data_IF_897869807773
#
_entry.id   IF_897869807773
#
_cell.length_a   1.000
_cell.length_b   1.000
_cell.length_c   1.000
_cell.angle_alpha   90.00
_cell.angle_beta   90.00
_cell.angle_gamma   90.00
#
_symmetry.space_group_name_H-M   'P 1'
#
loop_
_entity.id
_entity.type
_entity.pdbx_description
1 polymer ?
#
# COMPACT_ATOMS: atom_id res chain seq x y z
N UNK A 1 98.59 -10.73 -50.92
CA UNK A 1 98.78 -12.41 -50.90
C UNK A 1 98.78 -13.20 -51.99
N UNK A 2 97.78 -13.63 -53.25
CA UNK A 2 97.88 -13.67 -54.20
C UNK A 2 98.81 -13.52 -55.72
N UNK A 3 99.28 -12.21 -55.31
CA UNK A 3 100.20 -12.21 -56.21
C UNK A 3 101.45 -12.04 -56.01
N UNK A 4 102.18 -12.72 -54.92
CA UNK A 4 103.47 -13.47 -53.96
C UNK A 4 103.40 -14.78 -53.32
N UNK A 5 102.21 -15.78 -53.66
CA UNK A 5 102.13 -16.74 -53.14
C UNK A 5 102.92 -18.03 -53.75
N UNK A 6 103.88 -17.42 -55.13
CA UNK A 6 104.66 -18.67 -55.65
C UNK A 6 105.83 -18.87 -55.44
N UNK A 7 106.08 -17.47 -54.35
CA UNK A 7 107.96 -17.42 -53.90
C UNK A 7 108.09 -17.89 -52.42
N UNK A 8 106.62 -17.62 -51.65
CA UNK A 8 106.80 -18.09 -49.89
C UNK A 8 106.00 -18.94 -49.81
N UNK A 9 106.16 -19.90 -49.48
CA UNK A 9 105.82 -21.14 -48.87
C UNK A 9 104.59 -20.43 -47.47
N UNK A 10 104.90 -19.71 -46.41
CA UNK A 10 104.65 -19.69 -45.32
C UNK A 10 103.60 -18.42 -45.80
N UNK A 11 103.46 -17.58 -46.53
CA UNK A 11 102.58 -16.48 -47.52
C UNK A 11 101.50 -17.34 -48.00
N UNK A 12 101.89 -18.80 -48.83
CA UNK A 12 101.10 -19.50 -49.12
C UNK A 12 99.83 -20.04 -48.64
N UNK A 13 100.59 -20.61 -47.40
CA UNK A 13 99.35 -21.25 -46.31
C UNK A 13 98.17 -19.82 -46.02
N UNK A 14 98.84 -18.86 -45.93
CA UNK A 14 98.28 -17.80 -45.12
C UNK A 14 97.15 -17.34 -45.97
N UNK A 15 97.68 -17.34 -47.40
CA UNK A 15 96.50 -16.84 -48.89
C UNK A 15 95.58 -18.52 -48.70
N UNK A 16 95.84 -19.51 -48.62
CA UNK A 16 94.70 -20.48 -49.00
C UNK A 16 93.96 -20.49 -47.46
N UNK A 17 94.07 -20.04 -46.07
CA UNK A 17 93.45 -20.45 -45.45
C UNK A 17 92.80 -18.69 -45.15
N UNK A 18 92.89 -17.85 -45.99
CA UNK A 18 92.02 -16.43 -46.04
C UNK A 18 91.07 -17.01 -47.28
N UNK A 19 91.23 -17.99 -48.19
CA UNK A 19 90.73 -17.88 -49.59
C UNK A 19 89.45 -19.13 -48.61
N UNK A 20 90.17 -19.70 -47.61
CA UNK A 20 88.81 -20.55 -46.61
C UNK A 20 87.97 -19.78 -46.32
N UNK A 21 88.41 -18.83 -45.65
CA UNK A 21 87.63 -17.76 -44.77
C UNK A 21 86.86 -17.40 -45.72
N UNK A 22 86.98 -16.85 -46.39
CA UNK A 22 86.20 -15.88 -47.75
C UNK A 22 85.11 -16.70 -48.50
N UNK A 23 85.55 -17.77 -48.45
CA UNK A 23 84.25 -18.88 -48.66
C UNK A 23 83.51 -18.97 -47.42
N UNK A 24 83.88 -19.47 -46.84
CA UNK A 24 82.89 -19.82 -45.48
C UNK A 24 82.12 -18.34 -45.07
N UNK A 25 82.37 -17.07 -44.96
CA UNK A 25 81.83 -16.18 -45.19
C UNK A 25 80.78 -15.58 -46.31
N UNK A 26 81.55 -16.07 -47.49
CA UNK A 26 80.36 -16.23 -48.25
C UNK A 26 79.23 -16.82 -48.43
N UNK A 27 79.38 -17.79 -47.85
CA UNK A 27 78.40 -19.09 -47.79
C UNK A 27 77.47 -18.59 -46.21
N UNK A 28 77.97 -18.61 -45.50
CA UNK A 28 77.34 -17.55 -44.19
C UNK A 28 76.34 -16.55 -44.58
N UNK A 29 77.17 -15.37 -45.86
CA UNK A 29 76.13 -14.23 -46.04
C UNK A 29 75.01 -15.10 -46.56
N UNK A 30 74.79 -15.68 -47.84
CA UNK A 30 74.04 -16.32 -48.72
C UNK A 30 72.61 -16.97 -47.57
N UNK A 31 73.01 -17.96 -46.71
CA UNK A 31 72.36 -18.13 -45.91
C UNK A 31 71.51 -16.91 -45.05
N UNK A 32 71.89 -16.12 -44.86
CA UNK A 32 71.31 -15.54 -43.95
C UNK A 32 70.72 -14.67 -45.10
N UNK A 33 70.89 -14.73 -45.69
CA UNK A 33 69.91 -13.88 -47.03
C UNK A 33 69.20 -14.35 -47.69
N UNK A 34 69.46 -15.68 -47.50
CA UNK A 34 67.99 -16.84 -47.91
C UNK A 34 66.90 -16.64 -46.63
N UNK A 35 67.75 -16.83 -45.36
CA UNK A 35 66.58 -16.53 -43.87
C UNK A 35 65.99 -15.49 -44.01
N UNK A 36 66.44 -14.39 -44.61
CA UNK A 36 66.00 -12.95 -44.63
C UNK A 36 65.47 -12.74 -45.60
N UNK A 37 65.12 -13.09 -46.75
CA UNK A 37 64.23 -13.70 -47.77
C UNK A 37 62.80 -14.31 -47.99
N UNK A 38 62.71 -15.34 -46.60
CA UNK A 38 62.25 -16.29 -46.32
C UNK A 38 61.28 -16.26 -45.12
N UNK A 39 61.53 -14.81 -44.33
CA UNK A 39 60.93 -13.65 -43.31
C UNK A 39 60.08 -13.20 -44.51
N UNK A 40 58.90 -13.80 -44.70
CA UNK A 40 57.41 -13.18 -45.30
C UNK A 40 56.91 -12.37 -44.29
N UNK A 41 57.55 -11.18 -43.92
CA UNK A 41 57.01 -10.06 -43.21
C UNK A 41 55.86 -8.96 -44.21
N UNK A 42 54.73 -9.67 -44.59
CA UNK A 42 53.73 -8.84 -44.74
C UNK A 42 53.39 -8.07 -43.89
N UNK A 43 53.82 -6.19 -43.63
CA UNK A 43 53.48 -5.42 -43.03
C UNK A 43 52.16 -4.95 -42.74
N UNK A 44 51.52 -5.02 -43.72
CA UNK A 44 50.10 -4.93 -43.78
C UNK A 44 49.18 -5.74 -42.81
N UNK A 45 49.89 -6.80 -43.16
CA UNK A 45 49.12 -7.82 -42.31
C UNK A 45 49.44 -8.03 -40.72
N UNK A 46 50.75 -7.31 -40.49
CA UNK A 46 51.16 -6.85 -39.32
C UNK A 46 50.37 -6.01 -38.92
N UNK A 47 50.10 -4.72 -39.22
CA UNK A 47 49.59 -3.97 -39.09
C UNK A 47 48.07 -3.88 -38.29
N UNK A 48 47.25 -5.13 -39.62
CA UNK A 48 46.00 -5.66 -39.57
C UNK A 48 45.82 -6.23 -38.10
N UNK A 49 46.94 -7.24 -37.27
CA UNK A 49 47.14 -7.57 -36.52
C UNK A 49 46.81 -6.91 -35.20
N UNK A 50 48.14 -5.65 -35.28
CA UNK A 50 47.95 -4.98 -34.36
C UNK A 50 46.78 -4.39 -33.87
N UNK A 51 46.11 -3.59 -34.82
CA UNK A 51 44.85 -2.83 -34.66
C UNK A 51 43.41 -4.06 -34.11
N UNK A 52 44.02 -5.08 -34.83
CA UNK A 52 43.02 -6.25 -33.86
C UNK A 52 42.78 -6.40 -32.25
N UNK A 53 44.12 -6.71 -32.23
CA UNK A 53 44.51 -6.53 -30.77
C UNK A 53 44.34 -5.00 -29.65
N UNK A 54 44.41 -4.22 -30.14
CA UNK A 54 44.74 -3.05 -29.78
C UNK A 54 42.59 -3.00 -29.39
N UNK A 55 41.80 -3.06 -30.41
CA UNK A 55 40.52 -3.10 -30.05
C UNK A 55 40.28 -4.15 -29.54
N UNK A 56 40.49 -5.43 -29.27
CA UNK A 56 40.44 -6.44 -28.06
C UNK A 56 40.84 -6.26 -26.98
N UNK A 57 42.19 -5.35 -26.58
CA UNK A 57 42.45 -5.07 -25.27
C UNK A 57 41.59 -3.76 -24.58
N UNK A 58 41.19 -2.70 -25.48
CA UNK A 58 40.04 -1.53 -25.54
C UNK A 58 39.01 -2.04 -25.02
N UNK A 59 38.64 -2.94 -25.37
CA UNK A 59 37.37 -3.98 -24.73
C UNK A 59 37.17 -4.73 -23.65
N UNK A 60 37.94 -5.57 -23.69
CA UNK A 60 38.71 -6.27 -22.44
C UNK A 60 38.79 -5.28 -21.32
N UNK A 61 39.38 -4.48 -21.23
CA UNK A 61 39.73 -3.16 -20.05
C UNK A 61 38.19 -2.93 -19.64
N UNK A 62 37.18 -2.51 -20.85
CA UNK A 62 35.94 -1.46 -20.50
C UNK A 62 34.85 -2.39 -19.97
N UNK A 63 34.96 -3.06 -20.54
CA UNK A 63 33.64 -4.45 -20.03
C UNK A 63 33.92 -5.99 -19.84
N UNK A 64 35.40 -5.97 -19.44
CA UNK A 64 35.90 -7.70 -18.99
C UNK A 64 36.79 -7.11 -17.47
N UNK A 65 36.42 -8.58 -17.22
CA UNK A 65 37.66 -8.49 -15.66
C UNK A 65 39.05 -8.70 -16.57
N UNK A 66 39.95 -7.71 -16.63
CA UNK A 66 40.96 -7.60 -17.85
C UNK A 66 41.78 -9.40 -17.36
N UNK A 67 41.61 -10.17 -16.21
CA UNK A 67 42.03 -11.33 -15.95
C UNK A 67 41.54 -12.72 -16.72
N UNK A 68 40.00 -12.24 -16.87
CA UNK A 68 39.35 -13.39 -17.97
C UNK A 68 39.56 -13.25 -19.51
N UNK A 69 39.93 -12.10 -19.75
CA UNK A 69 40.03 -12.10 -20.88
C UNK A 69 38.56 -12.08 -21.77
N UNK A 70 38.94 -11.88 -23.08
CA UNK A 70 38.16 -12.05 -24.37
C UNK A 70 36.39 -12.65 -23.64
N UNK A 71 36.29 -13.87 -23.30
CA UNK A 71 35.14 -14.51 -22.39
C UNK A 71 34.16 -13.66 -21.66
N UNK A 72 35.17 -13.09 -20.77
CA UNK A 72 33.51 -12.05 -20.23
C UNK A 72 33.58 -10.79 -20.50
N UNK A 73 33.79 -10.26 -21.41
CA UNK A 73 33.35 -9.37 -22.79
C UNK A 73 32.19 -10.30 -23.35
N UNK A 74 32.19 -10.99 -23.76
CA UNK A 74 30.70 -12.13 -24.70
C UNK A 74 30.03 -12.33 -23.36
N UNK A 75 30.42 -12.81 -21.91
CA UNK A 75 29.05 -12.58 -20.79
C UNK A 75 28.48 -11.50 -20.73
N UNK A 76 29.64 -10.24 -20.72
CA UNK A 76 29.14 -9.25 -20.03
C UNK A 76 27.78 -8.59 -21.64
N UNK A 77 28.60 -8.88 -22.57
CA UNK A 77 27.36 -8.40 -23.84
C UNK A 77 26.09 -9.39 -23.90
N UNK A 78 26.01 -10.83 -23.68
CA UNK A 78 25.02 -11.40 -23.28
C UNK A 78 23.62 -11.07 -22.44
N UNK A 79 24.68 -10.88 -21.24
CA UNK A 79 23.50 -10.68 -19.93
C UNK A 79 23.05 -8.88 -20.09
N UNK A 80 24.00 -8.29 -20.77
CA UNK A 80 23.79 -6.76 -21.17
C UNK A 80 22.22 -6.71 -22.25
N UNK A 81 22.64 -7.75 -23.11
CA UNK A 81 21.62 -8.01 -24.03
C UNK A 81 20.27 -8.01 -23.67
N UNK A 82 19.91 -9.48 -22.67
CA UNK A 82 19.10 -9.56 -21.82
C UNK A 82 18.81 -8.77 -20.85
N UNK A 83 19.37 -7.89 -20.72
CA UNK A 83 18.89 -6.74 -19.43
C UNK A 83 18.61 -5.60 -20.16
N UNK A 84 18.47 -5.31 -21.65
CA UNK A 84 17.93 -4.25 -22.21
C UNK A 84 16.97 -4.84 -22.75
N UNK A 85 16.35 -5.94 -23.22
CA UNK A 85 15.31 -6.82 -23.26
C UNK A 85 14.48 -6.38 -22.16
N UNK A 86 15.10 -7.09 -20.87
CA UNK A 86 13.60 -6.56 -19.73
C UNK A 86 13.13 -5.54 -19.94
N UNK A 87 14.14 -4.09 -19.81
CA UNK A 87 14.13 -2.76 -19.46
C UNK A 87 12.72 -2.62 -21.04
N UNK A 88 13.65 -2.34 -21.91
CA UNK A 88 12.97 -2.08 -23.12
C UNK A 88 11.17 -2.48 -22.77
N UNK A 89 10.93 -4.00 -22.37
CA UNK A 89 9.72 -4.30 -21.99
C UNK A 89 8.74 -3.28 -20.65
N UNK A 90 9.80 -3.34 -19.61
CA UNK A 90 9.05 -2.22 -18.29
C UNK A 90 7.75 -0.86 -18.63
N UNK A 91 8.76 -0.33 -19.93
CA UNK A 91 8.20 0.65 -20.34
C UNK A 91 6.21 -0.02 -20.86
N UNK A 92 6.63 -0.82 -21.89
CA UNK A 92 4.76 -1.55 -22.18
C UNK A 92 4.41 -1.89 -20.08
N UNK A 93 4.62 -2.26 -19.69
CA UNK A 93 4.73 -3.10 -18.79
C UNK A 93 3.86 -1.23 -17.61
N UNK A 94 4.41 -0.74 -17.69
CA UNK A 94 3.88 0.55 -16.84
C UNK A 94 2.94 1.32 -17.38
N UNK A 95 2.63 1.21 -18.52
CA UNK A 95 1.38 1.81 -19.83
C UNK A 95 0.09 0.91 -19.09
N UNK A 96 0.61 -0.39 -19.66
CA UNK A 96 -0.53 -1.02 -19.04
C UNK A 96 -1.10 -1.22 -17.56
N UNK A 97 0.13 -1.08 -16.45
CA UNK A 97 -0.32 -1.07 -15.30
C UNK A 97 -1.11 0.43 -14.74
N UNK A 98 -1.20 1.36 -15.60
CA UNK A 98 -1.34 2.79 -15.39
C UNK A 98 -2.64 2.75 -16.00
N UNK A 99 -2.86 2.11 -17.19
CA UNK A 99 -4.53 2.12 -17.39
C UNK A 99 -5.58 1.10 -16.97
N UNK A 100 -4.46 0.06 -16.50
CA UNK A 100 -5.18 -1.06 -15.53
C UNK A 100 -6.12 -0.26 -13.83
N UNK A 101 -4.90 0.71 -13.59
CA UNK A 101 -5.01 1.76 -12.30
C UNK A 101 -6.40 2.76 -12.59
N UNK A 102 -6.16 2.78 -13.62
CA UNK A 102 -7.20 4.70 -13.95
C UNK A 102 -8.47 3.95 -14.65
N UNK A 103 -8.44 2.53 -14.87
CA UNK A 103 -9.89 2.10 -15.43
C UNK A 103 -10.39 1.25 -13.39
N UNK A 104 -9.59 0.81 -12.48
CA UNK A 104 -10.13 0.30 -11.59
C UNK A 104 -10.83 1.77 -10.61
N UNK A 105 -9.37 2.40 -10.75
CA UNK A 105 -10.23 4.27 -10.09
C UNK A 105 -11.72 4.77 -10.50
N UNK A 106 -11.85 4.40 -12.09
CA UNK A 106 -13.17 5.06 -12.75
C UNK A 106 -14.27 3.71 -11.96
N UNK A 107 -14.44 2.16 -11.83
CA UNK A 107 -14.96 1.43 -11.14
C UNK A 107 -15.31 2.02 -9.52
N UNK A 108 -14.22 1.88 -8.86
CA UNK A 108 -14.08 2.48 -7.53
C UNK A 108 -14.84 3.66 -7.02
N UNK A 109 -14.43 5.13 -8.08
CA UNK A 109 -15.76 6.16 -8.02
C UNK A 109 -17.01 5.68 -8.09
N UNK A 110 -17.34 5.04 -9.27
CA UNK A 110 -18.95 4.26 -9.44
C UNK A 110 -19.52 3.88 -7.72
N UNK A 111 -18.74 2.85 -7.69
CA UNK A 111 -19.50 2.26 -6.46
C UNK A 111 -18.99 2.65 -5.35
N UNK A 112 -18.25 4.18 -5.45
CA UNK A 112 -18.51 4.78 -4.00
C UNK A 112 -19.42 5.96 -4.39
N UNK A 113 -20.04 6.06 -5.17
CA UNK A 113 -21.30 6.83 -5.81
C UNK A 113 -22.49 6.23 -5.14
N UNK A 114 -22.69 4.94 -6.04
CA UNK A 114 -23.87 4.17 -5.45
C UNK A 114 -24.15 3.79 -4.10
N UNK A 115 -22.76 3.69 -2.86
CA UNK A 115 -22.68 3.30 -1.44
C UNK A 115 -23.28 4.93 -1.24
N UNK A 116 -22.90 5.99 -1.39
CA UNK A 116 -23.25 7.29 -0.80
C UNK A 116 -24.62 7.32 -1.18
N UNK A 117 -25.32 6.73 -1.94
CA UNK A 117 -26.78 7.24 -2.21
C UNK A 117 -27.22 6.28 -1.43
N UNK A 118 -27.28 4.87 -1.37
CA UNK A 118 -27.53 4.00 -0.31
C UNK A 118 -27.88 4.51 1.16
N UNK A 119 -26.16 5.02 1.14
CA UNK A 119 -26.30 5.47 2.80
C UNK A 119 -27.61 6.65 2.83
N UNK A 120 -27.68 7.47 1.97
CA UNK A 120 -28.36 8.99 2.38
C UNK A 120 -29.38 8.40 2.02
N UNK A 121 -30.20 7.50 1.60
CA UNK A 121 -31.31 6.75 1.56
C UNK A 121 -31.62 6.25 2.84
N UNK A 122 -30.70 5.63 3.42
CA UNK A 122 -31.06 4.75 4.78
C UNK A 122 -30.58 5.72 5.74
N UNK A 123 -29.93 6.16 5.84
CA UNK A 123 -29.72 7.56 6.98
C UNK A 123 -31.11 8.40 6.91
N UNK A 124 -32.12 9.02 5.77
CA UNK A 124 -33.10 9.33 6.23
C UNK A 124 -34.14 8.70 6.13
N UNK A 125 -34.07 7.03 6.09
CA UNK A 125 -35.80 6.42 6.65
C UNK A 125 -34.76 6.02 7.97
N UNK A 126 -33.86 5.88 8.26
CA UNK A 126 -33.44 5.46 9.82
C UNK A 126 -33.80 7.11 10.74
N UNK A 127 -33.27 8.16 10.74
CA UNK A 127 -33.66 9.49 11.34
C UNK A 127 -34.90 9.66 11.33
N UNK A 128 -35.62 9.23 10.59
CA UNK A 128 -37.18 9.45 10.56
C UNK A 128 -37.88 8.99 11.49
N UNK A 129 -37.64 7.13 11.19
CA UNK A 129 -37.96 5.95 12.64
C UNK A 129 -37.65 6.55 13.73
N UNK A 130 -36.47 6.79 13.97
CA UNK A 130 -36.01 7.54 15.53
C UNK A 130 -36.66 8.52 16.29
N UNK A 131 -36.89 9.13 14.73
CA UNK A 131 -37.48 10.64 15.40
C UNK A 131 -38.88 10.43 15.84
N UNK A 132 -39.58 9.69 14.86
CA UNK A 132 -40.93 8.98 15.47
C UNK A 132 -40.86 8.81 16.65
N UNK A 133 -39.99 7.91 17.20
CA UNK A 133 -39.66 7.11 18.60
C UNK A 133 -39.55 7.63 19.52
N UNK A 134 -38.70 9.00 19.37
CA UNK A 134 -38.95 10.44 19.83
C UNK A 134 -39.32 11.20 20.85
N UNK A 135 -40.81 10.94 19.84
CA UNK A 135 -41.74 11.66 20.59
C UNK A 135 -42.85 11.02 21.24
N UNK A 136 -42.64 9.45 21.53
CA UNK A 136 -43.26 9.14 21.95
C UNK A 136 -42.33 9.07 23.17
N UNK A 137 -40.72 9.34 23.51
CA UNK A 137 -39.89 8.95 24.37
C UNK A 137 -39.89 10.54 25.65
N UNK A 138 -41.46 11.24 25.08
CA UNK A 138 -41.08 12.63 25.82
C UNK A 138 -39.89 13.47 24.85
N UNK A 139 -39.49 13.52 23.85
CA UNK A 139 -38.89 14.55 23.39
C UNK A 139 -39.65 14.79 21.86
N UNK A 140 -40.79 15.60 22.21
CA UNK A 140 -41.42 15.17 20.65
C UNK A 140 -40.70 16.40 20.31
N UNK A 141 -40.37 17.17 20.50
CA UNK A 141 -39.62 18.12 19.06
C UNK A 141 -37.85 17.84 18.89
N UNK A 142 -37.30 16.88 19.40
CA UNK A 142 -36.10 16.31 18.91
C UNK A 142 -36.55 15.71 17.78
N UNK A 143 -34.93 16.21 16.94
CA UNK A 143 -34.54 15.43 15.71
C UNK A 143 -33.82 14.81 15.28
N UNK A 144 -33.63 13.60 14.63
CA UNK A 144 -32.41 12.99 14.23
C UNK A 144 -31.91 13.03 13.10
N UNK A 145 -30.56 12.90 12.67
CA UNK A 145 -30.20 13.53 11.12
C UNK A 145 -28.77 12.71 11.24
N UNK A 146 -28.52 12.43 9.93
CA UNK A 146 -27.34 12.65 9.56
C UNK A 146 -26.38 13.06 8.57
N UNK A 147 -25.46 12.99 8.82
CA UNK A 147 -24.36 13.96 8.00
C UNK A 147 -23.52 13.44 7.41
N UNK A 148 -23.35 13.55 6.22
CA UNK A 148 -22.28 12.95 5.44
C UNK A 148 -22.08 13.52 4.54
N UNK A 149 -20.02 13.75 5.00
CA UNK A 149 -19.12 14.67 5.05
C UNK A 149 -17.99 13.66 3.80
N UNK A 150 -17.83 14.48 2.63
CA UNK A 150 -16.36 13.99 2.09
C UNK A 150 -15.28 14.86 2.11
N UNK A 151 -14.56 14.37 1.80
CA UNK A 151 -12.89 15.31 2.16
C UNK A 151 -12.32 15.43 0.52
N UNK A 152 -12.40 16.25 -0.06
CA UNK A 152 -11.51 16.12 -1.52
C UNK A 152 -10.38 16.45 -1.50
N UNK A 153 -9.64 15.75 -2.13
CA UNK A 153 -8.32 14.93 -2.74
C UNK A 153 -8.04 15.10 -4.21
N UNK A 154 -6.84 15.68 -4.23
CA UNK A 154 -6.47 15.49 -5.93
C UNK A 154 -6.54 14.29 -5.95
N UNK A 155 -5.24 13.51 -5.40
CA UNK A 155 -5.14 12.24 -5.69
C UNK A 155 -6.48 10.55 -5.50
N UNK A 156 -7.83 11.43 -5.01
CA UNK A 156 -8.72 10.91 -4.88
C UNK A 156 -9.28 10.05 -5.83
N UNK A 157 -10.81 9.50 -5.67
CA UNK A 157 -11.83 9.10 -6.57
C UNK A 157 -12.96 9.92 -7.03
N UNK A 158 -13.24 9.90 -8.54
CA UNK A 158 -14.30 10.91 -9.23
C UNK A 158 -15.64 10.42 -8.13
N UNK A 159 -16.40 11.48 -7.32
CA UNK A 159 -17.48 10.75 -7.13
C UNK A 159 -18.51 12.17 -7.00
N UNK A 160 -19.49 11.69 -8.14
CA UNK A 160 -20.36 13.04 -8.75
C UNK A 160 -19.64 14.02 -9.12
N UNK A 161 -18.36 14.15 -10.02
CA UNK A 161 -17.68 15.32 -10.27
C UNK A 161 -17.16 15.97 -9.48
N UNK A 162 -16.97 15.71 -8.42
CA UNK A 162 -15.37 16.08 -7.09
C UNK A 162 -14.49 14.78 -6.89
N UNK A 163 -13.41 15.04 -6.88
CA UNK A 163 -12.60 14.22 -6.59
C UNK A 163 -12.18 13.82 -5.17
N UNK A 164 -12.49 12.95 -4.22
CA UNK A 164 -12.75 12.75 -2.91
C UNK A 164 -11.89 11.96 -2.59
N UNK A 165 -10.74 11.94 -1.39
CA UNK A 165 -10.48 10.70 -0.38
C UNK A 165 -11.35 9.67 -0.08
N UNK A 166 -10.83 8.42 -0.39
CA UNK A 166 -11.73 7.17 -0.13
C UNK A 166 -10.90 6.56 1.17
N UNK A 167 -11.45 5.55 1.66
CA UNK A 167 -11.04 4.42 2.93
C UNK A 167 -11.43 3.24 2.57
N UNK A 168 -10.81 1.63 3.59
CA UNK A 168 -11.77 0.47 3.45
C UNK A 168 -13.06 1.10 3.58
N UNK A 169 -13.86 2.16 4.04
CA UNK A 169 -15.29 1.99 4.10
C UNK A 169 -16.24 3.26 3.10
N UNK A 170 -15.39 3.39 1.99
CA UNK A 170 -15.78 4.22 1.29
C UNK A 170 -15.58 5.79 1.05
N UNK A 171 -16.06 6.43 0.65
CA UNK A 171 -15.80 7.91 0.63
C UNK A 171 -16.47 8.63 1.46
N UNK A 172 -17.43 8.48 2.39
CA UNK A 172 -18.52 9.23 3.67
C UNK A 172 -17.56 8.94 4.63
N UNK A 173 -17.54 9.89 5.21
CA UNK A 173 -17.62 10.23 6.66
C UNK A 173 -18.94 10.02 7.20
N UNK A 174 -20.08 9.82 8.27
CA UNK A 174 -20.84 9.37 8.27
C UNK A 174 -21.22 10.02 9.83
N UNK A 175 -21.79 11.18 10.16
CA UNK A 175 -21.99 11.51 11.89
C UNK A 175 -23.60 11.59 12.03
N UNK A 176 -24.30 11.12 13.08
CA UNK A 176 -25.17 11.03 13.50
C UNK A 176 -25.58 12.02 14.58
N UNK A 177 -26.29 13.01 14.38
CA UNK A 177 -26.88 14.00 14.57
C UNK A 177 -27.96 14.29 15.53
N UNK A 178 -28.32 15.26 16.80
CA UNK A 178 -29.61 15.09 17.46
C UNK A 178 -29.58 16.43 17.71
N UNK A 179 -31.12 17.30 17.21
CA UNK A 179 -31.19 18.37 18.01
C UNK A 179 -32.39 18.12 18.66
N UNK A 180 -32.06 18.32 20.19
CA UNK A 180 -33.31 18.23 20.99
C UNK A 180 -33.90 18.91 21.07
N UNK A 181 -34.19 19.98 20.49
CA UNK A 181 -35.73 21.26 20.49
C UNK A 181 -35.64 22.12 19.79
N UNK A 182 -36.52 22.73 19.39
CA UNK A 182 -36.64 23.69 17.85
C UNK A 182 -36.09 24.85 18.14
N UNK A 183 -35.04 25.04 16.98
CA UNK A 183 -34.32 26.13 16.85
C UNK A 183 -32.93 25.66 17.56
N UNK A 184 -32.79 24.70 18.06
CA UNK A 184 -31.20 23.96 18.40
C UNK A 184 -30.49 23.60 17.20
N UNK A 185 -29.26 23.86 16.93
CA UNK A 185 -28.15 23.74 15.77
C UNK A 185 -28.49 22.27 15.96
N UNK A 186 -28.39 21.16 14.88
CA UNK A 186 -27.71 19.50 15.55
C UNK A 186 -26.15 19.72 15.68
N UNK A 187 -26.33 18.81 16.31
CA UNK A 187 -24.87 18.50 16.97
C UNK A 187 -24.57 17.18 17.23
N UNK A 188 -23.23 16.61 17.31
CA UNK A 188 -22.90 14.72 17.24
C UNK A 188 -23.42 14.62 18.74
N UNK A 189 -24.32 13.16 18.39
CA UNK A 189 -25.20 13.02 19.61
C UNK A 189 -24.41 12.62 21.05
N UNK A 190 -22.90 12.60 21.12
CA UNK A 190 -22.03 12.77 21.88
C UNK A 190 -21.74 13.77 22.85
N UNK A 191 -22.21 14.88 22.17
CA UNK A 191 -21.59 16.60 22.28
C UNK A 191 -23.63 17.14 22.66
N UNK A 192 -24.27 16.46 22.35
CA UNK A 192 -25.73 16.99 22.42
C UNK A 192 -26.94 17.33 23.07
N UNK A 193 -26.89 16.17 24.10
CA UNK A 193 -27.45 15.76 24.89
C UNK A 193 -27.11 15.46 26.68
N UNK A 194 -28.12 15.69 27.83
CA UNK A 194 -27.74 15.56 28.73
C UNK A 194 -27.75 13.53 29.03
N UNK A 195 -27.57 12.95 30.50
CA UNK A 195 -27.07 11.86 30.56
C UNK A 195 -28.78 10.81 29.73
N UNK A 196 -30.04 11.22 31.12
CA UNK A 196 -31.19 10.84 30.55
C UNK A 196 -31.62 11.06 29.65
N UNK A 197 -32.08 12.05 28.62
CA UNK A 197 -32.10 12.19 26.89
C UNK A 197 -30.79 11.36 26.07
N UNK A 198 -29.71 11.29 26.27
CA UNK A 198 -29.13 10.41 25.43
C UNK A 198 -29.39 9.24 25.78
N UNK A 199 -30.06 8.27 26.43
CA UNK A 199 -30.16 7.06 27.37
C UNK A 199 -31.45 6.85 26.56
N UNK A 200 -32.64 7.70 26.55
CA UNK A 200 -33.77 7.54 25.57
C UNK A 200 -33.71 7.89 24.23
N UNK A 201 -32.66 8.48 23.92
CA UNK A 201 -31.97 8.33 22.25
C UNK A 201 -31.63 7.07 21.56
N UNK A 202 -30.57 6.82 22.52
CA UNK A 202 -29.94 5.48 22.44
C UNK A 202 -31.27 4.08 22.30
N UNK A 203 -32.54 4.40 23.55
CA UNK A 203 -33.40 3.22 23.52
C UNK A 203 -34.33 3.53 22.25
N UNK A 204 -34.35 4.63 21.68
CA UNK A 204 -35.05 5.05 20.48
C UNK A 204 -34.32 4.31 19.21
N UNK A 205 -32.92 4.48 19.22
CA UNK A 205 -32.57 3.60 18.18
C UNK A 205 -32.15 2.46 17.64
N UNK A 206 -32.22 1.82 19.67
CA UNK A 206 -32.47 0.24 19.90
C UNK A 206 -33.45 -0.59 19.59
N UNK A 207 -34.59 0.78 19.76
CA UNK A 207 -35.96 -0.41 19.01
C UNK A 207 -36.34 0.08 17.84
N UNK A 208 -35.75 0.80 16.78
CA UNK A 208 -35.39 1.05 15.77
C UNK A 208 -34.46 -0.09 14.49
N UNK A 209 -33.23 -0.18 15.29
CA UNK A 209 -32.65 -1.77 15.21
C UNK A 209 -32.90 -3.07 16.07
N UNK A 210 -33.86 -3.13 16.49
CA UNK A 210 -34.52 -4.44 17.53
C UNK A 210 -34.85 -5.71 16.25
N UNK A 211 -33.63 -6.23 16.23
CA UNK A 211 -33.94 -7.75 15.23
C UNK A 211 -32.67 -7.96 14.05
N UNK A 212 -31.93 -7.07 13.60
CA UNK A 212 -31.21 -6.94 12.78
C UNK A 212 -29.77 -7.12 13.41
N UNK A 213 -29.02 -7.11 14.35
CA UNK A 213 -28.41 -7.08 14.98
C UNK A 213 -27.76 -7.29 16.57
N UNK A 214 -28.42 -8.39 17.63
CA UNK A 214 -28.36 -8.78 18.76
C UNK A 214 -27.51 -8.51 19.58
N UNK A 215 -27.02 -7.25 20.38
CA UNK A 215 -25.88 -7.33 21.71
C UNK A 215 -26.78 -7.66 22.35
N UNK A 216 -26.46 -8.96 23.33
CA UNK A 216 -26.99 -9.66 24.14
C UNK A 216 -27.72 -8.81 25.28
N UNK A 217 -26.67 -8.03 26.11
CA UNK A 217 -27.84 -7.13 27.09
C UNK A 217 -27.13 -5.68 26.88
N UNK A 218 -28.22 -4.84 27.06
CA UNK A 218 -27.85 -3.79 27.55
C UNK A 218 -28.41 -3.39 29.28
N UNK A 219 -27.67 -2.01 29.64
CA UNK A 219 -27.77 -1.83 30.55
C UNK A 219 -28.09 -0.15 30.42
N UNK A 220 -29.22 0.00 30.67
CA UNK A 220 -30.12 2.26 30.56
C UNK A 220 -30.01 2.21 32.17
N UNK A 221 -29.41 3.38 32.26
CA UNK A 221 -28.93 4.25 33.55
C UNK A 221 -29.88 5.63 33.23
N UNK A 222 -30.82 5.91 34.03
CA UNK A 222 -31.44 6.86 34.12
C UNK A 222 -32.52 7.29 32.67
N UNK A 223 -32.35 6.32 32.22
CA UNK A 223 -33.52 6.18 31.02
C UNK A 223 -34.85 7.02 31.71
N UNK A 224 -35.28 7.09 32.33
CA UNK A 224 -36.22 8.04 33.25
C UNK A 224 -36.48 8.84 34.03
N UNK A 225 -34.87 9.61 34.08
CA UNK A 225 -34.65 11.02 34.29
C UNK A 225 -35.71 12.19 33.84
N UNK A 226 -36.30 12.81 35.34
CA UNK A 226 -36.90 13.92 34.58
C UNK A 226 -38.74 13.92 33.36
N UNK A 227 -38.76 12.72 33.73
CA UNK A 227 -40.13 12.25 32.88
C UNK A 227 -40.89 11.35 33.94
N UNK A 228 -42.62 12.04 33.18
CA UNK A 228 -43.70 11.01 34.61
C UNK A 228 -44.56 11.02 33.52
N UNK A 229 -45.99 10.36 34.18
CA UNK A 229 -46.85 10.10 33.68
C UNK A 229 -47.14 8.72 32.49
N UNK A 230 -47.45 9.81 31.58
CA UNK A 230 -47.45 8.76 29.95
C UNK A 230 -46.46 8.30 29.52
N UNK A 231 -45.27 9.36 29.70
CA UNK A 231 -44.17 9.26 29.07
C UNK A 231 -43.29 7.73 29.83
N UNK A 232 -43.74 7.58 31.15
CA UNK A 232 -42.44 6.85 31.49
C UNK A 232 -43.56 5.38 31.08
N UNK A 233 -44.69 5.00 31.17
CA UNK A 233 -45.50 4.36 30.32
C UNK A 233 -44.62 3.63 29.35
N UNK A 234 -44.53 4.97 28.53
CA UNK A 234 -44.11 4.68 26.83
C UNK A 234 -42.76 4.05 26.86
N UNK A 235 -41.77 4.58 27.64
CA UNK A 235 -40.89 4.05 28.46
C UNK A 235 -40.48 2.47 28.81
N UNK A 236 -41.10 2.08 29.65
CA UNK A 236 -41.31 0.79 30.03
C UNK A 236 -42.01 0.11 28.85
N UNK A 237 -42.93 0.44 28.04
CA UNK A 237 -43.07 -0.43 27.06
C UNK A 237 -42.23 -0.82 25.83
N UNK A 238 -40.91 0.74 25.90
CA UNK A 238 -40.09 0.34 24.59
C UNK A 238 -38.89 -0.66 25.50
N UNK A 239 -38.47 -0.28 26.71
CA UNK A 239 -37.93 -1.64 27.18
C UNK A 239 -38.10 -2.72 27.12
N UNK A 240 -39.70 -3.15 27.50
CA UNK A 240 -39.88 -4.68 27.45
C UNK A 240 -39.81 -5.05 25.60
N UNK A 241 -40.14 -4.02 24.73
CA UNK A 241 -40.21 -4.74 23.41
C UNK A 241 -38.82 -5.09 23.25
N UNK A 242 -37.91 -4.59 23.59
CA UNK A 242 -36.52 -4.42 23.33
C UNK A 242 -35.93 -5.99 24.28
N UNK A 243 -36.63 -5.57 25.38
CA UNK A 243 -36.14 -6.70 26.22
C UNK A 243 -36.70 -8.43 25.25
N UNK A 244 -37.57 -8.87 24.36
CA UNK A 244 -38.03 -10.04 23.70
C UNK A 244 -37.36 -10.09 23.01
N UNK A 245 -36.12 -9.51 22.77
CA UNK A 245 -34.37 -10.00 22.21
C UNK A 245 -33.23 -9.63 22.37
N UNK A 246 -33.30 -9.38 23.63
CA UNK A 246 -32.03 -9.18 24.58
C UNK A 246 -32.21 -9.08 25.98
N UNK A 247 -31.38 -9.37 26.79
CA UNK A 247 -31.68 -9.06 28.11
C UNK A 247 -31.40 -7.42 28.36
N UNK A 248 -32.04 -6.67 28.99
CA UNK A 248 -31.85 -5.18 29.66
C UNK A 248 -32.28 -5.11 30.93
N UNK A 249 -31.25 -4.56 31.51
CA UNK A 249 -31.01 -4.07 32.75
C UNK A 249 -31.56 -2.61 32.78
N UNK A 250 -32.17 -2.00 34.03
CA UNK A 250 -33.19 -0.43 34.01
C UNK A 250 -32.65 -0.41 35.40
N UNK A 251 -31.60 0.58 35.52
CA UNK A 251 -32.50 1.07 37.00
C UNK A 251 -33.52 1.98 36.37
N UNK A 252 -34.76 2.26 37.63
CA UNK A 252 -35.21 2.75 37.80
C UNK A 252 -35.85 3.73 38.84
N UNK A 253 -36.73 4.14 39.52
CA UNK A 253 -37.35 5.01 40.54
C UNK A 253 -38.76 4.73 40.62
N UNK A 254 -39.23 4.67 38.78
CA UNK A 254 -40.52 4.95 38.56
C UNK A 254 -41.75 3.88 38.44
N UNK A 255 -42.72 3.72 39.38
CA UNK A 255 -43.27 2.25 38.87
C UNK A 255 -44.10 1.73 38.33
N UNK A 256 -44.46 3.04 37.46
CA UNK A 256 -44.69 2.55 35.62
C UNK A 256 -43.69 2.03 35.11
N UNK A 257 -42.46 2.24 35.03
CA UNK A 257 -41.26 1.84 34.14
C UNK A 257 -41.35 0.14 34.21
N UNK A 258 -41.00 0.02 35.90
CA UNK A 258 -40.78 -1.47 37.11
C UNK A 258 -42.22 -1.91 36.30
N UNK A 259 -43.21 -1.98 36.14
CA UNK A 259 -44.32 -2.70 35.77
C UNK A 259 -44.48 -3.23 34.73
N UNK A 260 -43.34 -3.41 33.41
CA UNK A 260 -43.06 -4.04 32.43
C UNK A 260 -41.68 -4.59 32.73
N UNK A 261 -41.12 -4.87 33.81
CA UNK A 261 -40.24 -5.76 33.95
C UNK A 261 -40.49 -7.52 34.34
N UNK A 262 -40.10 -8.28 33.39
CA UNK A 262 -40.19 -9.82 33.91
C UNK A 262 -39.17 -10.29 35.44
N UNK A 263 -38.58 -9.17 35.91
CA UNK A 263 -38.02 -9.65 37.14
C UNK A 263 -38.17 -8.64 37.67
N UNK A 264 -37.89 -7.85 39.17
CA UNK A 264 -37.84 -6.66 39.66
C UNK A 264 -37.15 -7.02 40.94
N UNK A 265 -35.24 -6.59 41.04
CA UNK A 265 -35.09 -5.96 41.98
C UNK A 265 -34.71 -5.23 42.48
N UNK A 266 -34.69 -5.23 44.29
CA UNK A 266 -35.19 -4.04 45.05
C UNK A 266 -33.91 -4.16 45.30
N UNK A 267 -33.21 -2.68 45.50
CA UNK A 267 -32.06 -2.49 46.25
C UNK A 267 -32.15 -1.76 47.84
N UNK A 268 -32.10 -2.76 48.88
CA UNK A 268 -32.14 -2.38 50.24
C UNK A 268 -30.80 -1.71 50.78
N UNK A 269 -30.69 -0.78 51.41
CA UNK A 269 -29.30 -0.56 52.27
C UNK A 269 -29.21 -1.22 53.42
N UNK A 270 -28.90 -1.99 53.54
CA UNK A 270 -29.03 -2.60 55.25
C UNK A 270 -27.53 -2.17 55.85
N UNK A 271 -27.51 -1.56 57.23
CA UNK A 271 -26.89 -1.00 57.88
C UNK A 271 -26.24 -1.66 59.23
N UNK A 272 -25.27 -2.40 59.27
CA UNK A 272 -24.51 -2.98 60.22
C UNK A 272 -23.45 -2.20 60.82
N UNK A 273 -23.48 -1.41 60.84
CA UNK A 273 -22.62 -0.14 62.00
C UNK A 273 -20.93 -0.39 61.43
N UNK A 274 -20.96 -1.15 60.69
CA UNK A 274 -19.39 -1.58 59.67
C UNK A 274 -19.13 -1.08 58.15
N UNK A 275 -20.01 -1.72 57.80
CA UNK A 275 -20.02 -1.35 56.23
C UNK A 275 -21.29 -1.28 55.98
N UNK A 276 -21.64 -0.24 54.95
CA UNK A 276 -23.14 -0.75 54.54
C UNK A 276 -22.82 -1.00 53.06
N UNK A 277 -23.74 -2.26 53.21
CA UNK A 277 -23.88 -3.41 51.98
C UNK A 277 -25.12 -2.68 51.17
N UNK A 278 -25.32 -2.89 50.23
CA UNK A 278 -26.53 -2.93 49.23
C UNK A 278 -26.78 -4.60 48.72
N UNK A 279 -27.84 -5.13 49.10
CA UNK A 279 -28.33 -6.39 48.68
C UNK A 279 -29.26 -6.45 47.71
N UNK A 280 -29.44 -7.39 46.97
CA UNK A 280 -30.14 -7.63 45.76
C UNK A 280 -30.80 -8.96 45.48
#
# INVERSE_FOLDING_TARGET
LEAVRAHDPALAALADRIGEIGILLGDVAGELAGYAGDLDADPLRLAAVEERRAALTALTRKYGEFERGIDAVLAWAEQGAVRLTELEGDDSRIDELTAERDALRAELGGLAQDLTEARTEAAERFAAAVTAELASLAMPHARVSFELRQTEDPDGVEVHGRTVAHGPWGVDEVELLLAPHPGAPPRPIAKGASGGELSRVMLAVEVVFAGTDPVPTYLFDEVDAGVGGKAAVEIGRRLAKLARSAQVVVVTHLPQVAAFADRQLLVEKTDDGSVTRSGV
#
